data_IF_039973267125
#
_entry.id   IF_039973267125
#
_cell.length_a   1.000
_cell.length_b   1.000
_cell.length_c   1.000
_cell.angle_alpha   90.00
_cell.angle_beta   90.00
_cell.angle_gamma   90.00
#
_symmetry.space_group_name_H-M   'P 1'
#
loop_
_entity.id
_entity.type
_entity.pdbx_description
1 polymer ?
#
# COMPACT_ATOMS: atom_id res chain seq x y z
N UNK A 1 18.51 -30.09 50.27
CA UNK A 1 19.58 -29.38 48.90
C UNK A 1 18.26 -28.66 47.97
N UNK A 2 18.32 -27.69 48.51
CA UNK A 2 17.65 -26.47 47.65
C UNK A 2 17.56 -26.57 46.12
N UNK A 3 16.78 -26.93 45.29
CA UNK A 3 16.57 -26.84 44.01
C UNK A 3 16.44 -25.42 42.94
N UNK A 4 17.51 -24.74 42.74
CA UNK A 4 17.86 -23.13 42.38
C UNK A 4 16.77 -23.37 41.13
N UNK A 5 15.65 -22.66 40.74
CA UNK A 5 15.28 -21.92 39.78
C UNK A 5 16.22 -20.91 39.12
N UNK A 6 16.54 -21.48 38.14
CA UNK A 6 17.90 -20.55 37.47
C UNK A 6 16.82 -19.51 36.58
N UNK A 7 16.71 -18.23 37.25
CA UNK A 7 16.06 -17.25 36.08
C UNK A 7 17.02 -16.99 34.73
N UNK A 8 16.50 -17.41 33.73
CA UNK A 8 17.24 -17.34 32.24
C UNK A 8 18.07 -15.89 32.27
N UNK A 9 19.10 -15.60 31.72
CA UNK A 9 20.01 -14.57 31.90
C UNK A 9 19.00 -13.41 30.97
N UNK A 10 19.44 -12.32 31.86
CA UNK A 10 18.94 -10.82 31.23
C UNK A 10 19.09 -11.13 29.99
N UNK A 11 20.15 -11.12 28.98
CA UNK A 11 20.42 -11.24 27.96
C UNK A 11 19.61 -12.25 27.03
N UNK A 12 19.48 -13.29 27.41
CA UNK A 12 18.32 -13.98 26.86
C UNK A 12 17.16 -13.92 26.80
N UNK A 13 16.70 -12.93 27.60
CA UNK A 13 15.05 -12.35 27.88
C UNK A 13 14.90 -11.17 26.67
N UNK A 14 16.19 -10.33 26.93
CA UNK A 14 15.95 -9.35 25.55
C UNK A 14 16.35 -9.42 24.31
N UNK A 15 16.55 -11.08 23.96
CA UNK A 15 17.31 -11.43 22.49
C UNK A 15 15.73 -11.97 22.03
N UNK A 16 15.24 -12.95 23.20
CA UNK A 16 13.92 -13.15 23.21
C UNK A 16 12.82 -12.07 22.33
N UNK A 17 13.03 -11.07 23.11
CA UNK A 17 11.90 -9.79 22.78
C UNK A 17 12.01 -9.51 21.93
N UNK A 18 13.27 -8.96 21.60
CA UNK A 18 13.94 -8.70 19.87
C UNK A 18 13.20 -9.73 18.98
N UNK A 19 13.38 -10.96 19.18
CA UNK A 19 13.14 -11.79 17.90
C UNK A 19 11.40 -11.87 17.93
N UNK A 20 10.64 -11.60 18.71
CA UNK A 20 9.19 -11.19 18.74
C UNK A 20 9.02 -10.17 18.25
N UNK A 21 9.23 -9.03 18.94
CA UNK A 21 8.90 -8.37 18.23
C UNK A 21 9.14 -7.94 16.70
N UNK A 22 10.60 -8.63 15.58
CA UNK A 22 10.61 -8.87 14.75
C UNK A 22 9.33 -9.46 13.74
N UNK A 23 8.89 -10.79 14.31
CA UNK A 23 7.83 -11.74 14.04
C UNK A 23 6.88 -10.58 13.99
N UNK A 24 6.54 -9.84 15.01
CA UNK A 24 5.43 -9.12 14.88
C UNK A 24 5.13 -7.79 13.50
N UNK A 25 6.63 -7.48 13.26
CA UNK A 25 6.96 -6.50 12.46
C UNK A 25 6.74 -7.00 10.98
N UNK A 26 7.55 -7.92 11.13
CA UNK A 26 7.48 -9.26 9.88
C UNK A 26 6.48 -9.00 9.29
N UNK A 27 4.92 -9.74 10.15
CA UNK A 27 3.57 -9.69 9.80
C UNK A 27 3.05 -8.35 9.70
N UNK A 28 3.71 -7.32 9.71
CA UNK A 28 3.11 -6.11 9.99
C UNK A 28 1.71 -5.57 10.37
N UNK A 29 1.97 -6.23 11.62
CA UNK A 29 1.33 -5.68 12.71
C UNK A 29 1.89 -4.87 13.83
N UNK A 30 2.36 -3.62 13.61
CA UNK A 30 3.44 -2.92 14.98
C UNK A 30 2.74 -2.50 15.90
N UNK A 31 0.93 -2.82 15.94
CA UNK A 31 0.49 -1.70 16.76
C UNK A 31 0.64 -2.87 18.60
N UNK A 32 0.84 -3.72 18.20
CA UNK A 32 1.37 -4.57 19.58
C UNK A 32 2.94 -4.13 20.16
N UNK A 33 3.22 -3.22 19.67
CA UNK A 33 4.12 -2.32 20.68
C UNK A 33 3.45 -0.80 20.17
N UNK A 34 3.64 0.05 20.93
CA UNK A 34 3.14 1.14 21.44
C UNK A 34 2.93 2.45 20.61
N UNK A 35 1.83 2.90 19.84
CA UNK A 35 1.48 4.34 19.20
C UNK A 35 2.66 5.37 19.15
N UNK A 36 2.92 5.76 20.28
CA UNK A 36 3.75 6.90 20.80
C UNK A 36 4.83 7.36 19.93
N UNK A 37 5.69 6.15 19.29
CA UNK A 37 7.25 5.65 18.90
C UNK A 37 6.27 6.05 17.50
N UNK A 38 5.15 5.76 16.62
CA UNK A 38 4.64 6.24 15.29
C UNK A 38 4.88 7.65 14.60
N UNK A 39 4.04 7.80 15.59
CA UNK A 39 4.36 9.87 15.22
C UNK A 39 5.81 10.53 15.54
N UNK A 40 5.90 9.88 16.40
CA UNK A 40 7.92 10.77 16.87
C UNK A 40 8.69 10.38 15.85
N UNK A 41 8.35 8.98 15.24
CA UNK A 41 9.59 8.99 14.28
C UNK A 41 9.24 9.21 12.54
N UNK A 42 8.12 9.86 12.16
CA UNK A 42 7.44 10.02 11.31
C UNK A 42 8.13 11.14 10.32
N UNK A 43 8.64 12.14 10.76
CA UNK A 43 9.07 13.07 9.67
C UNK A 43 10.44 12.65 8.89
N UNK A 44 11.00 11.84 9.59
CA UNK A 44 12.57 11.02 9.48
C UNK A 44 12.13 9.79 7.98
N UNK A 45 10.88 9.27 7.85
CA UNK A 45 10.60 8.76 7.76
C UNK A 45 9.74 9.12 6.11
N UNK A 46 9.60 10.05 6.28
CA UNK A 46 8.36 10.83 5.08
C UNK A 46 9.21 11.55 4.05
N UNK A 47 10.35 11.86 4.56
CA UNK A 47 11.67 12.59 4.47
C UNK A 47 12.40 12.32 2.95
N UNK A 48 12.89 10.79 3.02
CA UNK A 48 13.30 10.41 1.86
C UNK A 48 12.12 10.58 0.46
N UNK A 49 10.59 10.07 0.51
CA UNK A 49 10.05 9.50 -0.18
C UNK A 49 9.35 11.65 -0.63
N UNK A 50 9.01 12.78 0.32
CA UNK A 50 8.93 14.08 -0.34
C UNK A 50 10.31 14.29 -0.78
N UNK A 51 11.54 13.88 -0.85
CA UNK A 51 12.27 14.47 -1.76
C UNK A 51 12.59 13.41 -3.24
N UNK A 52 12.09 13.15 -3.10
CA UNK A 52 11.98 12.25 -4.08
C UNK A 52 11.01 12.58 -5.37
N UNK A 53 9.75 12.96 -4.63
CA UNK A 53 8.94 13.45 -5.17
C UNK A 53 9.07 15.01 -5.81
N UNK A 54 9.61 15.48 -5.04
CA UNK A 54 10.40 17.61 -5.29
C UNK A 54 11.53 17.39 -6.15
N UNK A 55 12.20 16.01 -6.46
CA UNK A 55 13.19 15.53 -7.55
C UNK A 55 12.52 15.78 -8.98
N UNK A 56 11.64 14.39 -8.88
CA UNK A 56 10.60 14.36 -9.72
C UNK A 56 10.08 15.65 -10.64
N UNK A 57 9.37 16.51 -9.63
CA UNK A 57 8.67 17.33 -9.70
C UNK A 57 9.80 18.79 -10.74
N UNK A 58 10.89 18.56 -9.67
CA UNK A 58 11.74 19.59 -10.21
C UNK A 58 11.90 19.34 -11.75
N UNK A 59 12.51 17.90 -12.22
CA UNK A 59 13.13 17.51 -13.42
C UNK A 59 12.06 17.31 -14.37
N UNK A 60 10.72 17.47 -14.13
CA UNK A 60 9.66 17.26 -14.86
C UNK A 60 8.42 18.21 -15.66
N UNK A 61 9.54 19.05 -15.44
CA UNK A 61 9.15 20.52 -15.38
C UNK A 61 10.26 21.21 -16.97
N UNK A 62 10.42 22.22 -17.44
CA UNK A 62 11.28 22.93 -18.47
C UNK A 62 12.08 21.70 -19.67
N UNK A 63 12.87 21.41 -18.49
CA UNK A 63 14.01 20.19 -18.23
C UNK A 63 13.52 19.25 -19.04
N UNK A 64 12.46 18.29 -18.92
CA UNK A 64 11.90 17.42 -19.49
C UNK A 64 11.50 17.61 -20.79
N UNK A 65 11.19 18.70 -20.88
CA UNK A 65 10.18 18.77 -22.31
C UNK A 65 11.23 19.42 -23.35
N UNK A 66 12.76 20.23 -22.98
CA UNK A 66 13.74 20.67 -23.60
C UNK A 66 14.63 19.22 -24.29
N UNK A 67 14.88 18.44 -22.87
CA UNK A 67 15.40 16.61 -22.75
C UNK A 67 15.01 16.16 -24.00
N UNK A 68 13.73 16.11 -23.97
CA UNK A 68 12.91 15.53 -25.12
C UNK A 68 12.40 16.24 -26.59
N UNK A 69 12.26 17.29 -26.46
CA UNK A 69 12.28 18.01 -27.90
C UNK A 69 13.73 17.70 -28.61
N UNK A 70 15.08 17.83 -27.35
CA UNK A 70 16.15 18.00 -28.20
C UNK A 70 16.84 16.40 -29.37
N UNK A 71 15.60 15.07 -27.97
CA UNK A 71 15.98 13.86 -28.24
C UNK A 71 15.35 13.45 -29.73
N UNK A 72 13.91 14.13 -29.72
CA UNK A 72 12.91 13.89 -31.51
C UNK A 72 13.59 14.93 -32.56
N UNK A 73 14.55 15.87 -31.96
CA UNK A 73 14.79 16.39 -33.73
C UNK A 73 16.14 15.40 -33.88
N UNK A 74 16.57 14.46 -33.07
CA UNK A 74 17.62 13.66 -33.76
C UNK A 74 17.26 12.71 -34.39
N UNK A 75 15.80 12.06 -34.46
CA UNK A 75 15.17 11.14 -35.11
C UNK A 75 14.90 11.73 -36.43
N UNK A 76 15.34 10.52 -37.51
CA UNK A 76 15.06 10.87 -38.79
C UNK A 76 13.68 10.20 -39.05
N UNK A 77 13.03 11.66 -40.19
CA UNK A 77 11.30 10.99 -39.98
C UNK A 77 11.55 10.20 -41.07
N UNK A 78 12.18 8.90 -40.92
CA UNK A 78 11.69 7.43 -41.65
C UNK A 78 10.73 6.76 -41.26
N UNK A 79 9.68 6.14 -41.52
CA UNK A 79 8.30 5.93 -41.56
C UNK A 79 8.23 4.79 -39.56
N UNK A 80 9.11 4.55 -39.67
CA UNK A 80 9.53 3.81 -38.24
C UNK A 80 9.78 4.37 -36.95
N UNK A 81 9.82 6.04 -37.18
CA UNK A 81 10.70 6.84 -36.31
C UNK A 81 9.79 6.97 -35.29
N UNK A 82 8.45 6.87 -35.43
CA UNK A 82 7.10 6.42 -33.93
C UNK A 82 7.34 5.82 -32.79
N UNK A 83 8.40 4.83 -33.00
CA UNK A 83 8.52 3.70 -32.03
C UNK A 83 10.01 3.90 -31.10
N UNK A 84 10.51 4.58 -32.35
CA UNK A 84 11.88 5.29 -31.76
C UNK A 84 11.35 6.05 -30.38
N UNK A 85 10.57 7.05 -31.00
CA UNK A 85 10.24 8.38 -29.97
C UNK A 85 9.52 7.80 -28.91
N UNK A 86 8.89 7.02 -28.92
CA UNK A 86 8.44 6.13 -27.88
C UNK A 86 9.23 5.60 -26.49
N UNK A 87 10.40 4.78 -27.62
CA UNK A 87 11.18 4.09 -26.75
C UNK A 87 12.12 5.50 -26.15
N UNK A 88 12.36 6.55 -26.58
CA UNK A 88 13.61 7.45 -26.20
C UNK A 88 12.63 8.13 -25.01
N UNK A 89 11.23 8.85 -25.20
CA UNK A 89 10.59 8.78 -24.07
C UNK A 89 10.57 8.12 -22.38
N UNK A 90 10.24 6.87 -23.16
CA UNK A 90 9.77 5.78 -22.36
C UNK A 90 11.50 5.39 -21.33
N UNK A 91 12.79 5.65 -22.17
CA UNK A 91 14.28 5.87 -21.82
C UNK A 91 14.36 6.87 -20.57
N UNK A 92 13.84 7.79 -21.54
CA UNK A 92 13.75 9.74 -20.31
C UNK A 92 13.10 9.27 -19.01
N UNK A 93 12.39 8.55 -18.93
CA UNK A 93 10.91 8.67 -18.11
C UNK A 93 11.58 7.43 -16.70
N UNK A 94 12.33 6.47 -17.88
CA UNK A 94 13.34 5.86 -16.70
C UNK A 94 14.52 6.28 -16.42
N UNK A 95 15.23 7.19 -16.89
CA UNK A 95 15.85 7.90 -15.80
C UNK A 95 15.41 8.81 -15.01
N UNK A 96 14.69 9.52 -15.11
CA UNK A 96 14.09 10.52 -14.36
C UNK A 96 13.65 9.68 -13.28
N UNK A 97 13.07 8.64 -12.99
CA UNK A 97 12.45 7.52 -12.11
C UNK A 97 13.32 6.85 -11.51
N UNK A 98 14.60 6.63 -12.06
CA UNK A 98 16.12 6.36 -11.43
C UNK A 98 16.69 7.44 -10.76
N UNK A 99 17.03 8.63 -10.73
CA UNK A 99 17.08 10.10 -10.44
C UNK A 99 15.97 9.83 -8.85
N UNK A 100 15.44 10.18 -9.17
CA UNK A 100 14.61 10.09 -8.24
C UNK A 100 14.61 8.98 -6.95
N UNK A 101 14.64 7.96 -7.42
CA UNK A 101 14.93 6.92 -6.64
C UNK A 101 16.46 6.78 -5.64
N UNK A 102 17.14 7.23 -6.68
CA UNK A 102 18.82 7.54 -6.35
C UNK A 102 18.74 8.69 -4.88
N UNK A 103 18.04 9.49 -5.03
CA UNK A 103 17.55 10.32 -4.33
C UNK A 103 16.66 10.21 -3.31
N UNK A 104 15.71 9.07 -3.01
CA UNK A 104 15.25 8.42 -2.08
C UNK A 104 16.12 7.80 -1.39
N UNK A 105 17.11 6.82 -1.93
CA UNK A 105 17.82 6.07 -1.26
C UNK A 105 18.99 6.44 -0.60
N UNK A 106 19.16 7.86 -1.53
CA UNK A 106 20.47 8.54 -0.92
C UNK A 106 20.06 9.07 0.54
N UNK A 107 19.13 9.86 0.54
CA UNK A 107 18.28 10.58 1.81
C UNK A 107 18.33 9.38 3.22
N UNK A 108 17.59 8.51 2.62
CA UNK A 108 17.12 7.12 3.63
C UNK A 108 18.63 6.94 3.89
N UNK A 109 20.08 6.97 3.44
CA UNK A 109 21.10 6.13 3.79
C UNK A 109 21.30 7.23 4.55
N UNK A 110 21.46 8.27 4.64
CA UNK A 110 22.04 10.23 5.38
C UNK A 110 21.08 9.58 6.86
N UNK A 111 20.00 9.57 6.40
CA UNK A 111 18.27 9.24 7.58
C UNK A 111 19.21 7.83 8.46
N UNK A 112 19.32 6.96 8.12
CA UNK A 112 19.61 6.20 8.76
C UNK A 112 21.26 5.93 10.11
N UNK A 113 21.80 7.00 9.57
CA UNK A 113 23.10 7.44 10.11
C UNK A 113 23.40 8.33 11.31
N UNK A 114 22.11 9.27 10.83
CA UNK A 114 21.51 9.62 12.13
C UNK A 114 20.99 9.66 13.24
N UNK A 115 21.30 9.83 14.56
CA UNK A 115 20.79 9.68 15.72
C UNK A 115 19.21 10.09 15.67
N UNK A 116 18.19 9.23 16.20
CA UNK A 116 16.75 9.56 15.77
C UNK A 116 16.52 10.91 16.36
N UNK A 117 16.56 11.62 17.25
CA UNK A 117 16.53 13.33 17.40
C UNK A 117 16.79 14.05 16.30
N UNK A 118 18.17 13.85 15.76
CA UNK A 118 18.51 14.78 14.94
C UNK A 118 18.35 14.25 13.54
N UNK A 119 17.77 13.17 12.93
CA UNK A 119 17.35 12.68 12.24
C UNK A 119 15.70 12.97 11.94
N UNK A 120 15.05 13.47 13.10
CA UNK A 120 13.96 13.71 12.81
C UNK A 120 13.77 15.16 12.61
N UNK A 121 14.41 16.23 12.95
CA UNK A 121 15.00 17.61 12.71
C UNK A 121 15.26 17.80 11.79
N UNK A 122 16.20 17.47 11.38
CA UNK A 122 16.58 17.11 9.81
C UNK A 122 15.26 17.09 8.72
N UNK A 123 14.95 15.88 8.77
CA UNK A 123 13.22 15.03 8.23
C UNK A 123 12.24 16.67 8.76
N UNK A 124 12.36 17.20 9.27
CA UNK A 124 10.99 18.47 9.13
C UNK A 124 11.63 19.28 8.25
N UNK A 125 12.92 19.77 8.39
CA UNK A 125 13.74 20.96 7.35
C UNK A 125 13.92 20.55 6.40
N UNK A 126 14.14 19.41 5.79
CA UNK A 126 14.25 18.79 4.39
C UNK A 126 12.31 18.77 4.09
N UNK A 127 11.65 18.47 4.78
CA UNK A 127 9.82 18.70 4.32
C UNK A 127 9.89 20.17 3.90
N UNK A 128 9.99 21.01 5.09
CA UNK A 128 9.87 21.95 4.51
C UNK A 128 10.38 23.03 3.38
N UNK A 129 11.85 22.58 3.23
CA UNK A 129 12.44 22.92 2.21
C UNK A 129 12.17 22.53 1.16
N UNK A 130 11.30 21.36 1.07
CA UNK A 130 10.94 20.60 -0.50
C UNK A 130 9.43 21.05 -0.51
N UNK A 131 8.78 21.28 0.83
CA UNK A 131 7.45 21.81 0.57
C UNK A 131 7.70 23.52 -0.35
N UNK A 132 8.94 24.55 0.24
CA UNK A 132 9.33 26.01 -0.59
C UNK A 132 9.31 25.28 -1.90
N UNK A 133 10.16 24.40 -2.24
CA UNK A 133 10.84 23.96 -3.72
C UNK A 133 9.48 23.66 -4.42
N UNK A 134 8.33 23.30 -3.67
CA UNK A 134 7.70 22.84 -4.68
C UNK A 134 6.26 24.09 -5.24
N UNK A 135 5.90 24.46 -3.85
CA UNK A 135 5.68 25.68 -3.78
C UNK A 135 5.94 26.96 -5.51
N UNK A 136 7.08 27.31 -5.23
CA UNK A 136 8.10 28.29 -5.55
C UNK A 136 8.37 27.73 -7.14
N UNK A 137 8.45 26.60 -7.82
CA UNK A 137 8.13 25.79 -8.99
C UNK A 137 6.82 25.99 -9.71
N UNK A 138 5.71 25.56 -8.66
CA UNK A 138 4.67 26.23 -9.32
C UNK A 138 4.34 27.22 -9.33
N UNK A 139 4.35 28.44 -8.74
CA UNK A 139 4.51 29.72 -9.12
C UNK A 139 5.13 30.03 -10.02
N UNK A 140 6.44 29.54 -10.77
CA UNK A 140 7.22 30.04 -11.86
C UNK A 140 6.67 29.08 -12.92
N UNK A 141 6.03 28.15 -12.92
CA UNK A 141 5.25 27.16 -14.24
C UNK A 141 4.01 27.70 -14.59
N UNK A 142 3.46 28.57 -13.70
CA UNK A 142 2.36 29.68 -13.72
C UNK A 142 2.47 30.50 -13.51
N UNK A 143 2.60 31.74 -14.25
CA UNK A 143 2.97 33.14 -13.56
C UNK A 143 1.73 33.79 -13.83
N UNK A 144 0.45 33.80 -12.31
CA UNK A 144 -0.55 34.39 -12.57
C UNK A 144 -1.24 33.54 -11.54
N UNK A 145 -1.18 32.56 -11.33
CA UNK A 145 -2.06 31.57 -10.05
C UNK A 145 -1.66 32.18 -8.70
N UNK A 146 -3.24 32.58 -8.39
CA UNK A 146 -3.15 32.80 -6.88
C UNK A 146 -2.76 31.71 -5.16
N UNK A 147 -3.63 30.48 -5.40
CA UNK A 147 -3.45 30.19 -4.08
C UNK A 147 -3.32 28.37 -5.15
N UNK A 148 -3.04 28.24 -5.68
CA UNK A 148 -3.73 26.89 -6.87
C UNK A 148 -1.70 26.08 -6.32
N UNK A 149 -1.07 26.50 -6.97
CA UNK A 149 0.31 25.84 -6.63
C UNK A 149 0.49 25.57 -5.37
N UNK A 150 0.49 26.53 -4.33
CA UNK A 150 0.30 26.38 -2.93
C UNK A 150 -0.40 25.03 -2.70
N UNK A 151 -1.56 24.70 -2.61
CA UNK A 151 -2.63 24.14 -2.23
C UNK A 151 -2.42 22.76 -2.80
N UNK A 152 -1.77 22.76 -4.08
CA UNK A 152 -1.14 20.80 -4.47
C UNK A 152 0.24 21.06 -4.15
N UNK A 153 0.92 21.87 -3.57
CA UNK A 153 2.23 21.29 -2.70
C UNK A 153 2.20 20.62 -1.58
N UNK A 154 0.68 21.27 -0.54
CA UNK A 154 0.75 20.76 0.68
C UNK A 154 -0.29 19.70 0.52
N UNK A 155 -0.72 19.19 -0.57
CA UNK A 155 -1.52 18.36 -1.00
C UNK A 155 -0.35 17.08 -0.98
N UNK A 156 0.27 17.34 -2.12
CA UNK A 156 1.41 16.36 -1.78
C UNK A 156 2.28 16.31 -0.85
N UNK A 157 2.89 16.86 -0.17
CA UNK A 157 3.29 16.61 1.03
C UNK A 157 2.22 15.80 2.10
N UNK A 158 1.05 15.56 1.89
CA UNK A 158 0.17 15.49 2.69
C UNK A 158 0.20 14.01 2.40
N UNK A 159 -0.27 14.12 1.31
CA UNK A 159 -0.28 13.00 0.80
C UNK A 159 0.53 11.60 0.97
N UNK A 160 2.38 12.14 0.53
CA UNK A 160 3.59 11.50 1.05
C UNK A 160 3.43 10.98 2.44
N UNK A 161 3.17 12.18 3.58
CA UNK A 161 2.96 11.90 4.91
C UNK A 161 2.33 10.96 5.21
N UNK A 162 0.87 10.58 4.78
CA UNK A 162 -0.17 9.79 4.69
C UNK A 162 0.31 8.38 4.01
N UNK A 163 0.81 8.14 3.00
CA UNK A 163 1.40 7.11 2.02
C UNK A 163 2.50 6.18 3.24
N UNK A 164 3.43 7.76 3.62
CA UNK A 164 4.73 6.83 4.48
C UNK A 164 4.01 6.40 5.78
N UNK A 165 3.40 7.42 6.52
CA UNK A 165 2.94 7.10 7.80
C UNK A 165 1.80 6.27 7.90
N UNK A 166 0.60 5.52 6.82
CA UNK A 166 0.28 4.36 6.72
C UNK A 166 1.15 3.11 6.64
N UNK A 167 2.42 3.43 6.71
CA UNK A 167 3.68 2.09 6.04
C UNK A 167 3.86 1.87 4.88
N UNK A 168 3.92 2.99 4.47
CA UNK A 168 3.65 2.87 2.09
C UNK A 168 4.69 2.09 1.69
N UNK A 169 6.40 2.24 2.40
CA UNK A 169 7.93 1.81 1.95
C UNK A 169 7.76 0.15 2.32
N UNK A 170 6.76 -0.08 3.99
CA UNK A 170 6.51 -1.81 4.37
C UNK A 170 5.23 -2.20 3.43
N UNK A 171 4.40 -1.36 3.46
CA UNK A 171 3.15 -1.83 2.16
C UNK A 171 3.28 -2.07 1.13
N UNK A 172 4.48 -1.36 0.58
CA UNK A 172 4.84 -1.54 -0.71
C UNK A 172 5.84 -2.58 -1.03
N UNK A 173 7.08 -2.61 0.04
CA UNK A 173 7.94 -3.79 -0.10
C UNK A 173 7.06 -5.24 -0.27
N UNK A 174 5.75 -5.57 1.08
CA UNK A 174 5.17 -6.34 1.55
C UNK A 174 4.02 -6.68 0.11
N UNK A 175 3.65 -5.66 -0.09
CA UNK A 175 2.69 -5.75 -1.83
C UNK A 175 3.78 -6.15 -2.72
N UNK A 176 4.65 -5.86 -3.19
CA UNK A 176 5.39 -6.31 -4.25
C UNK A 176 6.05 -8.02 -3.92
N UNK A 177 6.13 -8.17 -2.76
CA UNK A 177 6.43 -9.59 -2.57
C UNK A 177 5.34 -10.32 -2.66
N UNK A 178 4.23 -9.82 -1.93
CA UNK A 178 2.84 -10.94 -2.27
C UNK A 178 2.71 -10.56 -3.62
N UNK A 179 2.39 -9.79 -4.25
CA UNK A 179 2.48 -9.31 -5.77
C UNK A 179 3.68 -11.03 -6.66
N UNK A 180 4.84 -10.54 -6.32
CA UNK A 180 5.76 -11.97 -7.03
C UNK A 180 5.51 -13.13 -6.65
N UNK A 181 4.79 -13.21 -5.22
CA UNK A 181 4.51 -14.38 -4.65
C UNK A 181 3.03 -15.23 -5.38
N UNK A 182 2.60 -14.28 -5.24
CA UNK A 182 1.00 -14.46 -6.11
C UNK A 182 0.89 -14.31 -7.30
N UNK A 183 2.04 -13.74 -8.37
CA UNK A 183 2.41 -13.65 -9.46
C UNK A 183 1.74 -15.29 -10.24
N UNK A 184 2.41 -16.57 -9.85
CA UNK A 184 2.80 -17.59 -10.37
C UNK A 184 0.83 -18.17 -10.06
N UNK A 185 0.44 -17.56 -9.35
CA UNK A 185 -1.18 -17.71 -8.91
C UNK A 185 -2.06 -16.83 -10.14
N UNK A 186 -1.66 -15.47 -9.94
CA UNK A 186 -3.01 -15.02 -11.00
C UNK A 186 -2.53 -15.35 -11.94
N UNK A 187 -1.53 -16.15 -12.91
CA UNK A 187 -1.86 -16.64 -13.78
C UNK A 187 -2.33 -17.75 -14.02
N UNK A 188 -3.01 -18.57 -13.14
CA UNK A 188 -3.93 -19.67 -13.04
C UNK A 188 -5.17 -19.25 -12.68
N UNK A 189 -5.50 -18.49 -12.40
CA UNK A 189 -6.40 -17.40 -11.70
C UNK A 189 -7.27 -16.48 -12.76
N UNK A 190 -6.14 -15.71 -13.09
CA UNK A 190 -6.71 -15.07 -15.01
C UNK A 190 -8.09 -15.58 -15.77
N UNK A 191 -7.67 -17.01 -15.29
CA UNK A 191 -8.53 -17.88 -16.65
C UNK A 191 -9.83 -17.81 -15.73
N UNK A 192 -10.50 -17.61 -14.68
CA UNK A 192 -11.61 -18.17 -13.76
C UNK A 192 -12.83 -17.24 -13.99
N UNK A 193 -12.33 -15.82 -13.19
CA UNK A 193 -13.22 -15.05 -12.88
C UNK A 193 -12.88 -13.30 -13.67
N UNK A 194 -11.36 -13.42 -14.17
CA UNK A 194 -11.52 -12.32 -15.11
C UNK A 194 -11.87 -12.36 -16.25
N UNK A 195 -12.26 -13.35 -17.08
CA UNK A 195 -12.63 -13.56 -18.53
C UNK A 195 -14.34 -12.72 -18.56
N UNK A 196 -14.93 -12.71 -17.65
CA UNK A 196 -16.17 -12.20 -17.29
C UNK A 196 -16.39 -10.50 -16.99
N UNK A 197 -15.28 -10.51 -16.82
CA UNK A 197 -15.36 -8.39 -16.25
C UNK A 197 -14.37 -8.62 -17.38
N UNK A 198 -13.14 -9.00 -18.25
CA UNK A 198 -12.95 -8.86 -18.88
C UNK A 198 -13.44 -8.76 -20.24
N UNK A 199 -15.10 -9.61 -20.51
CA UNK A 199 -15.67 -9.15 -21.58
C UNK A 199 -16.58 -8.12 -21.55
N UNK A 200 -17.04 -8.10 -20.39
CA UNK A 200 -17.83 -6.57 -19.74
C UNK A 200 -16.93 -4.93 -20.42
N UNK A 201 -15.32 -5.29 -20.13
CA UNK A 201 -14.69 -4.11 -19.93
C UNK A 201 -14.05 -4.04 -21.27
N UNK A 202 -13.64 -4.86 -21.89
CA UNK A 202 -13.37 -4.98 -23.26
C UNK A 202 -14.61 -4.58 -24.66
N UNK A 203 -15.72 -5.26 -23.96
CA UNK A 203 -16.73 -4.64 -24.86
C UNK A 203 -17.26 -3.55 -24.76
N UNK A 204 -16.86 -2.70 -23.45
CA UNK A 204 -17.86 -1.35 -22.89
C UNK A 204 -16.40 -0.13 -23.33
N UNK A 205 -14.45 -1.32 -23.65
CA UNK A 205 -13.80 -0.28 -24.13
C UNK A 205 -14.07 -0.39 -25.58
N UNK A 206 -14.84 -0.95 -26.25
CA UNK A 206 -15.14 -0.65 -27.84
C UNK A 206 -16.44 -0.15 -28.31
N UNK A 207 -17.07 0.85 -26.70
CA UNK A 207 -18.26 1.03 -27.09
C UNK A 207 -17.81 3.29 -27.35
N UNK A 208 -18.18 3.79 -28.17
CA UNK A 208 -17.96 4.92 -28.28
C UNK A 208 -18.55 6.13 -27.15
N UNK A 209 -19.42 5.55 -26.68
CA UNK A 209 -20.31 6.36 -25.42
C UNK A 209 -18.69 6.40 -24.16
N UNK A 210 -18.29 5.30 -24.11
CA UNK A 210 -17.21 5.46 -22.69
C UNK A 210 -15.88 6.33 -23.31
N UNK A 211 -15.62 6.20 -24.92
CA UNK A 211 -14.99 7.47 -25.14
C UNK A 211 -14.77 8.86 -25.05
N UNK A 212 -16.17 9.19 -25.48
CA UNK A 212 -16.76 10.37 -25.05
C UNK A 212 -16.80 10.88 -23.73
N UNK A 213 -17.57 9.78 -22.87
CA UNK A 213 -17.71 10.09 -21.99
C UNK A 213 -16.22 10.20 -20.64
N UNK A 214 -15.07 9.34 -21.42
CA UNK A 214 -13.60 9.76 -20.97
C UNK A 214 -13.26 10.82 -21.00
N UNK A 215 -13.24 11.11 -22.24
CA UNK A 215 -12.66 12.16 -22.85
C UNK A 215 -13.40 13.76 -22.58
N UNK A 216 -14.57 13.74 -22.17
CA UNK A 216 -14.76 15.04 -21.27
C UNK A 216 -14.53 15.43 -19.92
N UNK A 217 -14.07 14.01 -19.39
CA UNK A 217 -13.31 14.48 -17.87
C UNK A 217 -12.12 15.05 -17.91
N UNK A 218 -12.15 15.60 -17.08
CA UNK A 218 -11.01 16.79 -16.44
C UNK A 218 -10.22 15.54 -15.71
N UNK A 219 -8.63 15.15 -15.43
CA UNK A 219 -8.08 14.22 -14.74
C UNK A 219 -8.81 14.74 -13.24
N UNK A 220 -8.81 15.67 -12.35
CA UNK A 220 -9.45 16.08 -10.92
C UNK A 220 -11.04 14.76 -11.00
N UNK A 221 -11.14 14.83 -12.03
CA UNK A 221 -12.59 13.76 -11.94
C UNK A 221 -12.47 12.62 -11.57
N UNK A 222 -11.65 11.88 -12.83
CA UNK A 222 -10.99 10.97 -12.87
C UNK A 222 -10.38 10.51 -11.46
N UNK A 223 -9.95 11.46 -10.45
CA UNK A 223 -9.44 11.53 -9.58
C UNK A 223 -10.53 11.36 -8.38
N UNK A 224 -11.27 12.16 -8.64
CA UNK A 224 -12.57 11.85 -7.82
C UNK A 224 -12.96 10.98 -7.45
N UNK A 225 -13.42 10.14 -8.86
CA UNK A 225 -14.12 8.98 -9.24
C UNK A 225 -13.43 7.62 -8.57
N UNK A 226 -12.13 7.85 -9.02
CA UNK A 226 -11.34 7.06 -8.14
C UNK A 226 -11.17 6.94 -6.48
N UNK A 227 -11.51 8.23 -6.01
CA UNK A 227 -11.27 8.46 -4.63
C UNK A 227 -12.48 7.89 -3.95
N UNK A 228 -14.02 7.95 -5.02
CA UNK A 228 -15.34 7.22 -4.39
C UNK A 228 -15.00 6.11 -4.62
N UNK A 229 -14.76 5.11 -5.61
CA UNK A 229 -14.60 3.51 -6.49
C UNK A 229 -13.73 3.34 -4.70
N UNK A 230 -12.47 3.75 -4.47
CA UNK A 230 -11.56 3.68 -3.18
C UNK A 230 -12.40 3.63 -1.84
N UNK A 231 -12.74 4.36 -1.81
CA UNK A 231 -13.86 4.63 -0.72
C UNK A 231 -14.99 3.49 -0.43
N UNK A 232 -15.52 3.68 -1.05
CA UNK A 232 -16.73 1.71 -1.67
C UNK A 232 -15.88 0.84 -1.62
N UNK A 233 -14.45 0.16 -2.02
CA UNK A 233 -13.99 -0.34 -1.65
C UNK A 233 -13.31 -0.53 -0.33
N UNK A 234 -13.22 0.46 0.12
CA UNK A 234 -12.67 0.46 1.83
C UNK A 234 -13.81 0.10 2.57
N UNK A 235 -15.28 0.05 2.48
CA UNK A 235 -16.16 -0.16 3.01
C UNK A 235 -16.27 -1.01 3.01
N UNK A 236 -16.66 -1.77 1.91
CA UNK A 236 -16.87 -3.31 1.08
C UNK A 236 -15.47 -3.91 2.25
N UNK A 237 -14.82 -3.64 2.07
CA UNK A 237 -13.14 -4.65 2.65
C UNK A 237 -13.37 -4.37 4.57
N UNK A 238 -13.63 -3.17 4.65
CA UNK A 238 -13.59 -3.05 6.69
C UNK A 238 -14.76 -3.87 6.96
N UNK A 239 -16.08 -3.99 6.31
CA UNK A 239 -16.99 -4.39 6.53
C UNK A 239 -16.70 -6.31 6.84
N UNK A 240 -16.24 -6.57 5.85
CA UNK A 240 -16.21 -8.49 5.63
C UNK A 240 -14.91 -8.73 6.75
N UNK A 241 -13.98 -7.84 6.90
CA UNK A 241 -12.57 -7.95 7.56
C UNK A 241 -13.10 -7.77 8.95
N UNK A 242 -14.12 -7.00 9.29
CA UNK A 242 -14.88 -7.14 10.69
C UNK A 242 -15.63 -8.03 10.90
N UNK A 243 -16.56 -8.73 10.24
CA UNK A 243 -17.40 -9.83 10.27
C UNK A 243 -16.69 -11.05 10.95
N UNK A 244 -14.96 -11.32 9.99
CA UNK A 244 -14.33 -12.04 10.14
C UNK A 244 -13.22 -12.04 11.56
N UNK A 245 -12.97 -10.95 11.54
CA UNK A 245 -12.56 -10.52 13.32
C UNK A 245 -13.42 -11.07 14.11
N UNK A 246 -15.03 -10.43 14.19
CA UNK A 246 -15.60 -11.30 15.20
C UNK A 246 -15.77 -12.63 15.29
N UNK A 247 -15.92 -13.26 14.60
CA UNK A 247 -15.65 -15.06 13.72
C UNK A 247 -14.66 -15.52 14.76
N UNK A 248 -13.49 -14.78 14.18
CA UNK A 248 -12.45 -15.44 15.28
C UNK A 248 -12.67 -15.13 17.16
N UNK A 249 -13.37 -14.60 17.36
CA UNK A 249 -13.61 -14.61 18.99
C UNK A 249 -14.02 -15.88 19.47
N UNK A 250 -14.93 -17.05 18.57
CA UNK A 250 -14.72 -18.20 18.81
C UNK A 250 -13.34 -18.91 19.84
N UNK A 251 -13.80 -19.25 21.17
CA UNK A 251 -12.83 -20.18 21.79
C UNK A 251 -11.85 -21.35 20.78
N UNK A 252 -10.69 -21.30 20.09
CA UNK A 252 -10.15 -22.27 19.75
C UNK A 252 -10.09 -23.36 20.70
N UNK A 253 -9.92 -25.10 20.30
CA UNK A 253 -9.54 -25.41 21.00
C UNK A 253 -7.89 -25.75 21.29
N UNK A 254 -7.84 -26.38 22.20
CA UNK A 254 -6.20 -26.34 22.56
C UNK A 254 -5.28 -27.22 21.37
N UNK A 255 -5.61 -27.88 20.72
CA UNK A 255 -5.32 -28.72 19.42
C UNK A 255 -5.22 -27.83 18.69
N UNK A 256 -5.85 -26.70 17.92
CA UNK A 256 -6.18 -26.05 17.08
C UNK A 256 -5.22 -25.29 17.45
N UNK A 257 -5.14 -24.58 18.09
CA UNK A 257 -3.91 -23.54 19.12
C UNK A 257 -2.89 -23.86 18.88
N UNK A 258 -2.20 -25.11 18.95
CA UNK A 258 -0.87 -25.84 19.68
C UNK A 258 -0.49 -25.98 17.82
N UNK A 259 -1.68 -26.08 16.83
CA UNK A 259 -1.21 -26.11 14.86
C UNK A 259 -0.60 -24.67 14.93
N UNK A 260 -1.80 -23.42 15.58
CA UNK A 260 -1.14 -22.45 15.25
C UNK A 260 -0.03 -21.71 15.83
N UNK A 261 0.26 -22.37 16.90
CA UNK A 261 1.61 -21.88 17.40
C UNK A 261 2.99 -22.56 16.69
N UNK A 262 2.57 -23.57 15.93
CA UNK A 262 3.84 -24.12 15.48
C UNK A 262 4.54 -23.31 14.51
N UNK A 263 5.55 -23.24 14.85
CA UNK A 263 6.42 -22.72 13.37
C UNK A 263 6.65 -20.98 14.10
N UNK A 264 5.89 -20.62 15.22
CA UNK A 264 6.40 -19.31 15.86
C UNK A 264 7.03 -18.91 17.10
N UNK A 265 7.72 -18.17 17.35
CA UNK A 265 8.88 -18.08 18.49
C UNK A 265 8.28 -18.11 19.70
N UNK A 266 7.10 -18.68 20.30
CA UNK A 266 6.52 -19.42 20.90
C UNK A 266 5.96 -20.67 20.97
N UNK A 267 6.16 -21.21 20.17
CA UNK A 267 6.50 -22.68 20.18
C UNK A 267 7.32 -23.36 21.29
N UNK A 268 6.81 -24.37 21.88
CA UNK A 268 7.38 -25.42 23.13
C UNK A 268 7.04 -24.49 24.24
N UNK A 269 6.44 -23.40 24.21
CA UNK A 269 6.28 -22.61 25.55
C UNK A 269 5.36 -23.10 26.67
N UNK A 270 5.70 -23.46 27.76
CA UNK A 270 4.77 -23.73 28.81
C UNK A 270 3.62 -23.20 28.99
N UNK A 271 2.47 -24.19 28.89
CA UNK A 271 0.76 -23.39 28.58
C UNK A 271 0.59 -22.33 27.61
N UNK A 272 1.39 -22.51 26.82
CA UNK A 272 0.60 -21.63 25.33
C UNK A 272 -0.52 -21.77 24.64
N UNK A 273 -0.36 -23.42 24.48
CA UNK A 273 -2.07 -23.73 24.50
C UNK A 273 -3.35 -23.70 24.89
N UNK A 274 -3.19 -23.57 26.22
CA UNK A 274 -3.56 -23.18 27.12
C UNK A 274 -4.59 -21.95 27.76
N UNK A 275 -3.64 -21.13 27.05
CA UNK A 275 -4.07 -20.12 27.05
C UNK A 275 -5.31 -18.64 26.41
N UNK A 276 -5.74 -18.34 27.79
CA UNK A 276 -7.33 -17.48 27.18
C UNK A 276 -7.35 -17.04 26.33
N UNK A 277 -8.46 -16.97 25.56
CA UNK A 277 -8.94 -15.94 24.38
C UNK A 277 -8.96 -14.72 25.07
N UNK A 278 -8.29 -13.68 24.86
CA UNK A 278 -8.45 -12.55 25.31
C UNK A 278 -9.38 -11.21 24.74
N UNK A 279 -10.14 -10.89 24.59
CA UNK A 279 -10.83 -9.38 23.66
C UNK A 279 -9.97 -8.76 23.59
N UNK A 280 -9.42 -8.61 22.13
CA UNK A 280 -9.25 -7.55 21.31
C UNK A 280 -9.43 -5.86 22.04
N UNK A 281 -8.78 -5.20 22.03
CA UNK A 281 -8.43 -3.85 22.61
C UNK A 281 -9.11 -3.07 21.81
N UNK A 282 -9.86 -1.93 21.48
CA UNK A 282 -10.33 -1.50 20.27
C UNK A 282 -9.24 -0.96 19.25
N UNK A 283 -8.03 -0.59 19.95
CA UNK A 283 -7.07 -0.16 19.08
C UNK A 283 -6.14 -1.20 18.11
N UNK A 284 -6.26 -2.16 19.14
CA UNK A 284 -5.70 -3.85 18.42
C UNK A 284 -7.01 -4.05 16.97
N UNK A 285 -7.97 -4.13 17.33
CA UNK A 285 -8.72 -4.26 16.56
C UNK A 285 -9.23 -3.28 15.35
N UNK A 286 -9.14 -2.23 15.27
CA UNK A 286 -8.88 -0.72 14.51
C UNK A 286 -7.37 -1.19 13.32
N UNK A 287 -6.08 -1.51 14.15
CA UNK A 287 -5.11 -1.70 13.64
C UNK A 287 -5.38 -2.85 12.80
N UNK A 288 -5.84 -4.19 13.20
CA UNK A 288 -6.02 -5.47 12.06
C UNK A 288 -6.90 -5.34 10.94
N UNK A 289 -7.97 -4.49 11.05
CA UNK A 289 -8.47 -3.73 9.69
C UNK A 289 -7.70 -2.64 9.38
N UNK A 290 -7.30 -1.87 9.82
CA UNK A 290 -6.53 -1.56 8.53
C UNK A 290 -5.32 -2.02 7.73
N UNK A 291 -4.75 -2.72 8.72
CA UNK A 291 -3.25 -4.21 7.93
C UNK A 291 -4.35 -4.75 6.97
N UNK A 292 -5.48 -5.11 7.22
CA UNK A 292 -6.36 -5.74 6.09
C UNK A 292 -6.85 -5.19 4.76
N UNK A 293 -7.38 -4.02 5.49
CA UNK A 293 -8.04 -3.02 4.56
C UNK A 293 -6.92 -2.62 3.37
N UNK A 294 -5.61 -2.51 4.12
CA UNK A 294 -4.09 -1.64 3.24
C UNK A 294 -4.05 -3.05 2.39
N UNK A 295 -3.65 -3.66 2.92
CA UNK A 295 -3.33 -5.03 1.60
C UNK A 295 -4.46 -5.45 0.77
N UNK A 296 -5.33 -5.11 0.97
CA UNK A 296 -6.33 -5.63 0.31
C UNK A 296 -6.59 -4.50 -1.20
N UNK A 297 -6.56 -3.75 -0.32
CA UNK A 297 -6.80 -2.02 -1.57
C UNK A 297 -5.35 -2.15 -2.44
N UNK A 298 -4.51 -2.30 -1.93
CA UNK A 298 -2.84 -2.61 -2.50
C UNK A 298 -3.60 -3.81 -3.67
N UNK A 299 -3.78 -4.58 -3.37
CA UNK A 299 -4.16 -5.80 -4.58
C UNK A 299 -5.39 -5.01 -5.60
N UNK A 300 -6.20 -4.70 -5.08
CA UNK A 300 -7.36 -3.78 -5.65
C UNK A 300 -6.24 -2.65 -6.74
N UNK A 301 -5.22 -2.17 -6.53
CA UNK A 301 -4.78 -1.24 -6.98
C UNK A 301 -3.98 -1.82 -8.08
N UNK A 302 -3.32 -2.91 -7.70
CA UNK A 302 -2.29 -3.73 -8.71
C UNK A 302 -3.47 -4.08 -9.88
N UNK A 303 -4.33 -4.85 -9.68
CA UNK A 303 -5.41 -5.38 -10.48
C UNK A 303 -5.51 -3.59 -12.00
N UNK A 304 -6.37 -3.05 -11.38
CA UNK A 304 -6.30 -1.92 -11.65
C UNK A 304 -5.39 -0.97 -12.73
N UNK A 305 -4.18 -1.58 -12.37
CA UNK A 305 -2.97 -1.26 -12.86
C UNK A 305 -2.33 -1.98 -14.32
N UNK A 306 -2.73 -3.09 -13.91
CA UNK A 306 -2.27 -4.05 -14.91
C UNK A 306 -3.66 -4.39 -16.10
N UNK A 307 -5.24 -4.18 -15.80
CA UNK A 307 -6.10 -3.93 -16.02
C UNK A 307 -5.91 -2.42 -17.31
N UNK A 308 -5.33 -1.41 -16.75
CA UNK A 308 -5.46 -0.34 -17.03
C UNK A 308 -4.20 -0.62 -18.26
N UNK A 309 -2.93 -1.35 -17.57
CA UNK A 309 -2.01 -1.32 -18.87
C UNK A 309 -2.28 -2.40 -19.87
N UNK A 310 -2.97 -3.45 -19.91
CA UNK A 310 -3.72 -4.08 -20.72
C UNK A 310 -4.83 -3.33 -21.69
N UNK A 311 -5.49 -2.74 -21.52
CA UNK A 311 -6.10 -2.07 -22.40
C UNK A 311 -5.67 -0.72 -22.84
N UNK A 312 -4.42 -0.06 -22.39
CA UNK A 312 -3.38 0.65 -22.92
C UNK A 312 -2.86 -0.04 -24.18
N UNK A 313 -2.16 -1.39 -24.27
CA UNK A 313 -1.64 -1.88 -25.36
C UNK A 313 -2.73 -2.51 -26.10
N UNK A 314 -4.28 -2.99 -25.93
CA UNK A 314 -5.36 -3.63 -26.75
C UNK A 314 -5.78 -1.97 -27.63
N UNK A 315 -5.67 -0.59 -26.67
CA UNK A 315 -6.01 0.30 -27.64
C UNK A 315 -5.33 0.99 -28.45
N UNK A 316 -4.15 1.00 -28.11
CA UNK A 316 -2.96 1.16 -28.91
C UNK A 316 -2.72 0.38 -30.38
N UNK A 317 -2.74 -0.66 -30.19
CA UNK A 317 -2.96 -1.97 -31.52
C UNK A 317 -4.20 -1.70 -32.29
N UNK A 318 -5.43 -1.73 -31.86
CA UNK A 318 -6.77 -1.96 -32.25
C UNK A 318 -7.20 -0.82 -32.28
N UNK A 319 -7.30 0.46 -31.70
CA UNK A 319 -7.94 1.87 -31.96
C UNK A 319 -7.06 2.71 -32.94
N UNK A 320 -6.70 2.92 -34.02
CA UNK A 320 -6.25 4.06 -34.94
C UNK A 320 -7.01 5.09 -34.26
N UNK A 321 -5.77 6.06 -34.65
CA UNK A 321 -6.57 7.55 -33.98
C UNK A 321 -7.93 8.13 -35.04
N UNK A 322 -7.85 8.26 -36.29
CA UNK A 322 -9.19 8.47 -37.14
C UNK A 322 -10.38 7.64 -36.19
N UNK A 323 -10.41 6.82 -36.33
CA UNK A 323 -11.56 5.50 -34.94
C UNK A 323 -11.90 7.08 -33.88
N UNK A 324 -11.18 7.50 -33.25
CA UNK A 324 -10.83 7.88 -32.01
C UNK A 324 -11.70 9.63 -32.24
N UNK A 325 -11.18 10.12 -33.46
CA UNK A 325 -11.67 10.76 -34.26
C UNK A 325 -13.19 10.62 -34.17
N UNK A 326 -13.43 9.74 -34.85
CA UNK A 326 -14.69 9.80 -34.89
C UNK A 326 -15.74 9.68 -34.15
N UNK A 327 -15.43 8.78 -32.77
CA UNK A 327 -15.91 8.48 -31.66
C UNK A 327 -16.28 9.46 -30.88
N UNK A 328 -14.98 10.25 -30.52
CA UNK A 328 -15.11 11.22 -29.60
C UNK A 328 -15.91 12.79 -30.73
N UNK A 329 -16.05 12.82 -31.67
CA UNK A 329 -16.51 14.10 -32.49
C UNK A 329 -15.97 15.61 -31.72
N UNK A 330 -16.51 16.56 -32.74
CA UNK A 330 -16.04 17.29 -31.86
C UNK A 330 -16.79 18.26 -30.76
N UNK A 331 -17.53 17.27 -29.97
CA UNK A 331 -18.30 17.88 -29.06
C UNK A 331 -18.95 19.25 -29.67
N UNK A 332 -19.24 20.18 -28.14
CA UNK A 332 -19.62 21.42 -28.43
C UNK A 332 -19.03 22.67 -28.67
N UNK A 333 -19.62 24.09 -28.92
CA UNK A 333 -18.58 25.31 -28.66
C UNK A 333 -18.23 25.60 -27.19
N UNK A 334 -19.60 25.11 -26.32
CA UNK A 334 -19.03 25.16 -24.90
C UNK A 334 -17.74 24.10 -24.59
N UNK A 335 -18.10 23.20 -24.99
CA UNK A 335 -17.16 21.54 -24.31
C UNK A 335 -16.76 21.15 -25.53
N UNK A 336 -15.29 21.15 -26.32
CA UNK A 336 -14.86 21.29 -26.93
C UNK A 336 -14.66 19.58 -26.71
N UNK A 337 -14.47 18.89 -27.19
CA UNK A 337 -14.02 17.07 -27.31
C UNK A 337 -12.70 17.21 -28.23
N UNK A 338 -11.73 17.46 -27.77
CA UNK A 338 -11.09 17.07 -28.84
C UNK A 338 -10.05 15.78 -28.67
N UNK A 339 -9.78 15.19 -29.75
CA UNK A 339 -8.08 14.52 -29.89
C UNK A 339 -7.55 14.57 -29.28
N UNK A 340 -6.31 14.51 -28.26
CA UNK A 340 -5.44 15.60 -27.92
C UNK A 340 -4.29 14.62 -27.99
N UNK A 341 -3.49 14.55 -28.82
CA UNK A 341 -2.12 13.48 -29.09
C UNK A 341 -1.36 13.67 -27.96
N UNK A 342 -1.54 12.54 -27.14
CA UNK A 342 -0.42 12.41 -25.85
C UNK A 342 1.04 13.08 -26.43
N UNK A 343 1.21 14.13 -26.06
CA UNK A 343 2.03 14.99 -26.03
C UNK A 343 3.53 14.88 -24.37
N UNK A 344 4.54 13.97 -24.82
CA UNK A 344 5.37 14.17 -23.25
C UNK A 344 6.87 14.46 -24.06
N UNK A 345 6.70 16.36 -23.62
CA UNK A 345 8.05 16.99 -23.86
C UNK A 345 7.93 17.29 -25.45
N UNK A 346 7.05 17.72 -25.52
CA UNK A 346 6.92 18.13 -27.29
C UNK A 346 6.53 17.28 -28.38
N UNK A 347 7.76 15.89 -27.90
CA UNK A 347 7.06 14.57 -28.77
C UNK A 347 5.19 14.12 -28.85
N UNK A 348 4.98 13.95 -30.07
CA UNK A 348 3.41 13.55 -29.91
C UNK A 348 3.96 11.48 -30.02
N UNK A 349 3.27 11.25 -29.70
CA UNK A 349 3.34 10.24 -29.02
C UNK A 349 1.88 9.09 -30.20
N UNK A 350 2.19 8.48 -30.98
CA UNK A 350 0.99 7.66 -31.70
C UNK A 350 0.17 7.21 -31.00
N UNK A 351 -0.22 7.36 -29.18
CA UNK A 351 -1.33 7.37 -28.48
C UNK A 351 -1.65 8.61 -28.17
N UNK A 352 -3.10 8.83 -28.32
CA UNK A 352 -3.99 9.81 -27.54
C UNK A 352 -4.18 9.74 -26.20
N UNK A 353 -4.53 11.21 -25.37
CA UNK A 353 -4.65 11.42 -24.27
C UNK A 353 -5.94 10.76 -23.94
N UNK A 354 -6.92 10.75 -24.81
CA UNK A 354 -8.18 9.70 -24.80
C UNK A 354 -8.31 8.33 -24.47
N UNK A 355 -7.10 7.64 -25.16
CA UNK A 355 -6.83 6.29 -24.95
C UNK A 355 -6.91 5.84 -23.24
N UNK A 356 -5.97 7.16 -22.87
CA UNK A 356 -5.22 7.21 -21.41
C UNK A 356 -6.57 7.02 -20.76
N UNK A 357 -7.26 8.21 -20.71
CA UNK A 357 -8.57 8.74 -20.11
C UNK A 357 -9.95 7.33 -19.64
N UNK A 358 -9.64 6.83 -20.66
CA UNK A 358 -10.49 5.83 -21.26
C UNK A 358 -10.67 4.57 -20.80
N UNK A 359 -8.98 4.21 -20.69
CA UNK A 359 -8.58 2.98 -19.93
C UNK A 359 -7.97 3.09 -18.49
N UNK A 360 -8.05 4.36 -18.17
CA UNK A 360 -8.43 4.81 -16.77
C UNK A 360 -9.81 4.86 -15.69
N UNK A 361 -10.57 5.18 -16.73
CA UNK A 361 -11.74 5.51 -16.02
C UNK A 361 -12.40 3.64 -15.88
N UNK A 362 -12.10 3.22 -16.69
CA UNK A 362 -12.35 1.64 -17.04
C UNK A 362 -12.11 1.09 -15.82
N UNK A 363 -10.65 1.24 -16.18
CA UNK A 363 -9.45 0.08 -14.86
C UNK A 363 -10.38 0.68 -13.35
N UNK A 364 -10.46 1.67 -12.73
CA UNK A 364 -11.16 2.09 -11.87
C UNK A 364 -12.68 1.81 -11.50
N UNK A 365 -13.52 1.83 -12.48
CA UNK A 365 -14.68 1.16 -12.24
C UNK A 365 -14.70 -0.40 -12.02
N UNK A 366 -14.11 -0.75 -12.73
CA UNK A 366 -13.69 -2.29 -12.89
C UNK A 366 -13.35 -3.18 -11.22
N UNK A 367 -12.37 -1.97 -10.54
CA UNK A 367 -11.19 -2.42 -9.58
C UNK A 367 -12.49 -2.71 -8.74
N UNK A 368 -13.72 -2.25 -8.25
CA UNK A 368 -14.59 -2.11 -7.39
C UNK A 368 -15.34 -3.82 -7.82
N UNK A 369 -16.00 -4.25 -8.75
CA UNK A 369 -16.40 -6.13 -8.99
C UNK A 369 -15.30 -6.77 -8.49
N UNK A 370 -13.92 -6.54 -8.72
CA UNK A 370 -12.88 -7.53 -8.36
C UNK A 370 -12.81 -7.30 -6.81
N UNK A 371 -12.94 -6.12 -6.37
CA UNK A 371 -12.99 -5.94 -5.10
C UNK A 371 -14.41 -6.56 -4.28
N UNK A 372 -15.54 -7.17 -4.65
CA UNK A 372 -16.24 -7.21 -4.07
C UNK A 372 -16.38 -9.15 -4.26
N UNK A 373 -15.89 -9.97 -5.52
CA UNK A 373 -15.79 -10.63 -6.46
C UNK A 373 -14.52 -11.57 -5.07
N UNK A 374 -13.50 -10.82 -4.56
CA UNK A 374 -12.53 -11.20 -3.94
C UNK A 374 -12.83 -11.56 -2.44
N UNK A 375 -13.84 -10.84 -2.10
CA UNK A 375 -14.42 -11.17 -0.60
C UNK A 375 -15.74 -12.03 -0.43
N UNK A 376 -16.36 -12.09 -1.61
CA UNK A 376 -18.13 -13.01 -1.65
C UNK A 376 -17.56 -14.35 -2.44
N UNK A 377 -16.64 -14.72 -3.57
CA UNK A 377 -16.11 -15.91 -3.92
C UNK A 377 -15.07 -16.78 -3.26
N UNK A 378 -15.66 -17.86 -3.12
CA UNK A 378 -14.89 -18.60 -2.24
C UNK A 378 -13.38 -19.42 -2.94
N UNK A 379 -13.29 -19.54 -3.96
CA UNK A 379 -11.96 -19.63 -4.67
C UNK A 379 -11.12 -17.96 -4.87
N UNK A 380 -11.63 -17.01 -5.10
CA UNK A 380 -11.22 -16.17 -4.96
C UNK A 380 -10.35 -16.08 -3.43
N UNK A 381 -11.50 -16.11 -2.26
CA UNK A 381 -11.14 -15.60 -0.63
C UNK A 381 -10.05 -16.74 -0.07
N UNK A 382 -9.92 -18.26 -0.93
CA UNK A 382 -9.06 -19.08 -0.14
C UNK A 382 -7.26 -18.15 -0.61
N UNK A 383 -7.39 -17.95 -1.82
CA UNK A 383 -6.27 -17.28 -2.36
C UNK A 383 -5.77 -15.61 -1.89
N UNK A 384 -6.71 -14.67 -1.68
CA UNK A 384 -5.91 -13.11 -1.13
C UNK A 384 -6.54 -13.39 -0.06
N UNK A 385 -7.47 -13.85 0.90
CA UNK A 385 -8.38 -13.44 2.47
C UNK A 385 -7.87 -14.38 3.35
N UNK A 386 -7.77 -15.17 2.93
CA UNK A 386 -7.89 -16.39 3.77
C UNK A 386 -6.07 -16.80 4.38
N UNK A 387 -4.85 -16.42 3.43
CA UNK A 387 -3.54 -16.22 3.90
C UNK A 387 -3.34 -15.22 5.04
N UNK A 388 -3.89 -14.07 4.74
CA UNK A 388 -3.79 -12.63 5.31
C UNK A 388 -4.64 -13.19 6.72
N UNK A 389 -5.67 -13.67 6.42
CA UNK A 389 -6.47 -14.03 7.84
C UNK A 389 -5.96 -14.97 8.65
N UNK A 390 -5.09 -16.10 8.28
CA UNK A 390 -4.72 -17.09 8.83
C UNK A 390 -2.87 -16.60 9.32
N UNK A 391 -2.69 -15.36 8.91
CA UNK A 391 -1.55 -14.53 9.43
C UNK A 391 -1.91 -14.13 10.68
N UNK A 392 -2.91 -13.70 10.89
CA UNK A 392 -3.66 -12.84 11.83
C UNK A 392 -3.97 -13.64 12.88
N UNK A 393 -4.62 -14.77 12.85
CA UNK A 393 -4.68 -15.29 13.73
C UNK A 393 -3.74 -16.43 14.31
N UNK A 394 -2.46 -16.51 13.68
CA UNK A 394 -1.52 -17.16 14.61
C UNK A 394 -0.82 -15.54 15.05
N UNK A 395 -0.92 -14.45 15.32
CA UNK A 395 -0.39 -13.10 15.69
C UNK A 395 -1.31 -13.18 17.09
N UNK A 396 -2.83 -13.38 16.89
CA UNK A 396 -3.77 -13.50 18.23
C UNK A 396 -3.43 -14.44 19.09
N UNK A 397 -3.13 -15.54 18.73
CA UNK A 397 -2.69 -16.27 19.53
C UNK A 397 -1.54 -16.55 20.38
N UNK A 398 -0.29 -16.13 19.65
CA UNK A 398 0.72 -15.81 20.01
C UNK A 398 0.55 -14.70 20.91
N UNK A 399 0.13 -13.57 20.74
CA UNK A 399 -0.20 -12.81 21.72
C UNK A 399 -1.10 -12.93 22.93
N UNK A 400 -2.18 -13.86 23.15
CA UNK A 400 -2.62 -14.40 23.92
C UNK A 400 -1.55 -15.49 25.19
N UNK A 401 -0.75 -16.24 24.43
CA UNK A 401 0.56 -17.23 25.24
C UNK A 401 1.38 -16.12 25.81
N UNK A 402 1.40 -15.31 25.26
CA UNK A 402 2.52 -13.74 26.30
C UNK A 402 1.79 -13.21 26.94
N UNK A 403 0.50 -13.05 26.92
CA UNK A 403 -0.04 -12.18 28.16
C UNK A 403 -0.08 -13.15 29.00
N UNK A 404 -0.68 -14.70 28.99
CA UNK A 404 -0.57 -15.35 30.00
C UNK A 404 0.21 -15.49 31.00
N UNK A 405 1.87 -15.98 30.10
CA UNK A 405 2.78 -15.68 30.99
C UNK A 405 2.99 -14.66 31.72
N UNK A 406 2.77 -13.31 31.32
CA UNK A 406 3.36 -12.14 31.88
C UNK A 406 2.23 -12.07 33.24
N UNK A 407 1.03 -12.58 32.98
CA UNK A 407 -0.26 -12.68 34.22
C UNK A 407 0.30 -13.95 35.49
N UNK A 408 1.02 -14.86 35.19
CA UNK A 408 1.36 -15.50 35.83
C UNK A 408 2.12 -15.40 36.68
N UNK A 409 2.79 -14.25 37.10
CA UNK A 409 3.57 -13.93 37.35
C UNK A 409 4.14 -12.96 38.81
N UNK A 410 2.28 -13.23 38.99
CA UNK A 410 1.83 -12.71 40.35
C UNK A 410 1.95 -13.47 41.25
N UNK A 411 3.08 -13.42 42.63
CA UNK A 411 3.73 -14.61 43.28
C UNK A 411 2.36 -14.96 44.06
N UNK A 412 2.06 -16.65 43.53
CA UNK A 412 0.81 -17.59 44.27
C UNK A 412 1.29 -17.26 45.66
N UNK A 413 0.94 -16.36 46.57
CA UNK A 413 0.62 -15.78 48.23
C UNK A 413 0.61 -17.45 48.39
N UNK A 414 1.71 -18.25 49.11
CA UNK A 414 1.80 -19.15 50.05
C UNK A 414 0.89 -19.36 50.98
N UNK A 415 0.33 -19.86 50.47
CA UNK A 415 -0.98 -20.73 51.64
C UNK A 415 0.23 -21.61 52.29
N UNK A 416 0.62 -20.98 53.17
CA UNK A 416 1.80 -21.56 54.35
C UNK A 416 0.82 -22.58 55.23
N UNK A 417 0.57 -23.66 55.06
CA UNK A 417 0.43 -25.03 55.63
C UNK A 417 1.52 -24.59 56.81
N UNK A 418 0.40 -24.53 57.89
CA UNK A 418 1.03 -24.08 59.53
C UNK A 418 0.56 -25.24 60.17
N UNK A 419 0.29 -26.57 59.22
CA UNK A 419 0.60 -28.20 60.72
C UNK A 419 1.78 -27.92 61.05
N UNK A 420 2.30 -27.23 62.60
CA UNK A 420 2.22 -28.43 63.82
C UNK A 420 2.09 -27.74 64.68
N UNK A 421 1.66 -28.89 65.37
CA UNK A 421 1.38 -29.12 66.78
C UNK A 421 2.24 -28.57 67.90
N UNK A 422 1.68 -28.34 69.17
CA UNK A 422 2.29 -29.03 69.83
C UNK A 422 1.41 -28.78 71.58
N UNK A 423 0.90 -29.70 72.15
CA UNK A 423 0.26 -30.06 73.05
C UNK A 423 0.43 -30.09 74.68
N UNK A 424 -1.15 -29.84 75.40
CA UNK A 424 -1.39 -29.79 77.23
C UNK A 424 -2.42 -29.76 77.04
N UNK A 425 -3.50 -30.17 78.01
CA UNK A 425 -3.70 -30.84 79.20
C UNK A 425 -4.45 -30.30 79.40
N UNK A 426 -5.55 -30.88 79.97
CA UNK A 426 -6.36 -30.43 81.38
C UNK A 426 -7.01 -28.69 81.67
N UNK A 427 -8.21 -28.74 81.76
CA UNK A 427 -9.16 -28.34 82.44
C UNK A 427 -10.43 -28.10 82.16
#
# INVERSE_FOLDING_TARGET
MSTASSSPPRTGARAAGRRIDRWFRELGLPTFVPLRRWFIDLPRRVAPLVTAVTILAALSDDQFDRAIDEAVRLVPEVGDGQWIVVTIVLVVLAILALLAWAGYRLVRAAMRRLSPAVGNAVGVALILVCLALLVIGGYLAKPGATVGPAFSAIATVLLCMLITGMGGGALLSWGTRLAVRNASAVGHMASIALPVILMLVVFAFFSAEVWQMSSALHWGSIALVGLVVGALALVVVLRVCASEIDDMGRVLSADERGHLLAGTPVEGRPGAERAPTRPLRLVQRINLLLVMAVAQLMQALLFAALLWSLLMIIGGIAVPVGVVELWVGPGTPAHPLRVEPLVVGGATLPITVNLVKSAAVLSIISTLPFVFSAVSEARYRERFFDPIMADIRRAIVVRDALLATAGGAAPAAATRDRGDSNPRSDQ
#
